data_IF_683019526030
#
_entry.id   IF_683019526030
#
_cell.length_a   1.000
_cell.length_b   1.000
_cell.length_c   1.000
_cell.angle_alpha   90.00
_cell.angle_beta   90.00
_cell.angle_gamma   90.00
#
_symmetry.space_group_name_H-M   'P 1'
#
loop_
_entity.id
_entity.type
_entity.pdbx_description
1 polymer ?
#
# COMPACT_ATOMS: atom_id res chain seq x y z
N UNK A 1 1.24 -18.81 8.25
CA UNK A 1 1.18 -17.37 7.41
C UNK A 1 2.62 -16.55 7.65
N UNK A 2 3.38 -16.36 6.49
CA UNK A 2 4.78 -15.95 6.15
C UNK A 2 4.30 -14.03 5.86
N UNK A 3 4.09 -13.72 7.56
CA UNK A 3 4.02 -12.16 7.35
C UNK A 3 5.29 -11.76 7.47
N UNK A 4 5.33 -10.71 6.67
CA UNK A 4 6.60 -9.65 6.71
C UNK A 4 6.86 -9.00 7.75
N UNK A 5 7.57 -9.21 9.25
CA UNK A 5 7.99 -9.25 10.41
C UNK A 5 9.41 -7.60 10.26
N UNK A 6 9.18 -6.40 10.32
CA UNK A 6 10.37 -5.62 10.25
C UNK A 6 10.27 -4.58 11.42
N UNK A 7 10.93 -3.91 11.74
CA UNK A 7 11.11 -2.75 12.30
C UNK A 7 11.23 -1.37 11.82
N UNK A 8 12.25 -1.79 10.60
CA UNK A 8 12.14 -0.30 9.27
C UNK A 8 12.40 -1.07 8.25
N UNK A 9 11.41 -0.42 6.90
CA UNK A 9 11.69 -0.95 5.49
C UNK A 9 11.77 0.25 4.86
N UNK A 10 12.84 -0.04 3.92
CA UNK A 10 12.73 1.01 2.53
C UNK A 10 12.60 0.42 1.41
N UNK A 11 12.05 0.77 0.77
CA UNK A 11 11.92 0.62 -0.66
C UNK A 11 11.96 1.69 -1.98
N UNK A 12 12.41 1.73 -3.04
CA UNK A 12 12.48 2.15 -4.24
C UNK A 12 11.37 1.68 -5.19
N UNK A 13 10.64 2.15 -5.64
CA UNK A 13 9.41 1.86 -6.55
C UNK A 13 9.39 2.57 -8.07
N UNK A 14 9.07 1.92 -8.75
CA UNK A 14 8.23 2.42 -10.60
C UNK A 14 6.75 2.31 -10.00
N UNK A 15 5.88 3.52 -10.43
CA UNK A 15 4.46 2.99 -10.13
C UNK A 15 3.70 3.72 -11.06
N UNK A 16 3.06 3.28 -11.74
CA UNK A 16 2.07 3.53 -13.05
C UNK A 16 1.01 3.37 -12.23
N UNK A 17 -0.55 4.32 -12.36
CA UNK A 17 -1.47 4.65 -11.75
C UNK A 17 -1.86 4.84 -13.02
N UNK A 18 -3.31 4.15 -13.19
CA UNK A 18 -4.64 4.70 -14.28
C UNK A 18 -5.81 4.54 -13.80
N UNK A 19 -6.61 5.61 -14.23
CA UNK A 19 -8.13 5.84 -13.95
C UNK A 19 -8.87 6.35 -14.51
N UNK A 20 -9.95 6.83 -14.63
CA UNK A 20 -10.58 7.70 -15.87
C UNK A 20 -10.29 9.07 -15.89
N UNK A 21 -9.81 9.67 -15.25
CA UNK A 21 -8.84 11.27 -14.95
C UNK A 21 -7.47 10.83 -14.82
N UNK A 22 -6.66 9.63 -14.18
CA UNK A 22 -5.55 10.06 -13.95
C UNK A 22 -4.76 8.75 -15.03
N UNK A 23 -3.50 9.16 -15.61
CA UNK A 23 -3.21 8.71 -16.03
C UNK A 23 -1.48 8.75 -15.95
N UNK A 24 -0.96 8.11 -14.78
CA UNK A 24 0.67 9.31 -14.22
C UNK A 24 1.84 7.71 -13.73
N UNK A 25 3.13 7.78 -14.17
CA UNK A 25 4.35 7.32 -13.78
C UNK A 25 5.00 8.06 -13.18
N UNK A 26 5.53 7.29 -12.47
CA UNK A 26 6.13 8.18 -11.15
C UNK A 26 8.00 7.24 -10.44
N UNK A 27 8.55 7.55 -9.73
CA UNK A 27 9.06 6.75 -9.03
C UNK A 27 8.82 7.22 -7.58
N UNK A 28 8.80 6.13 -6.71
CA UNK A 28 8.78 6.70 -5.00
C UNK A 28 9.86 5.73 -4.28
N UNK A 29 10.34 6.47 -3.55
CA UNK A 29 11.14 5.69 -2.37
C UNK A 29 9.79 6.04 -1.31
N UNK A 30 10.16 4.77 -0.16
CA UNK A 30 9.16 4.59 0.75
C UNK A 30 9.98 4.23 1.72
N UNK A 31 9.49 4.91 3.20
CA UNK A 31 10.52 4.75 4.03
C UNK A 31 9.25 3.97 5.27
N UNK A 32 9.45 3.37 5.76
CA UNK A 32 8.57 2.59 7.54
C UNK A 32 9.12 2.85 8.49
N UNK A 33 9.41 3.70 9.47
CA UNK A 33 9.22 3.25 10.87
C UNK A 33 7.93 2.14 11.57
N UNK A 34 8.16 1.25 11.91
CA UNK A 34 6.76 0.04 11.65
C UNK A 34 6.02 0.95 12.82
N UNK A 35 4.74 0.65 13.11
CA UNK A 35 3.61 1.17 13.77
C UNK A 35 3.53 2.61 13.98
N UNK A 36 4.75 3.61 13.61
CA UNK A 36 4.70 5.37 14.02
C UNK A 36 4.87 5.61 12.48
N UNK A 37 5.71 5.56 11.02
CA UNK A 37 5.25 6.61 10.34
C UNK A 37 5.68 5.80 8.59
N UNK A 38 4.93 6.32 8.34
CA UNK A 38 5.44 5.68 6.62
C UNK A 38 5.42 7.00 5.89
N UNK A 39 6.64 7.20 5.11
CA UNK A 39 7.44 8.51 4.50
C UNK A 39 7.52 8.11 3.14
N UNK A 40 6.85 9.14 2.40
CA UNK A 40 6.82 8.76 0.74
C UNK A 40 7.54 10.15 0.33
N UNK A 41 8.76 10.08 -0.93
CA UNK A 41 9.20 10.68 -1.82
C UNK A 41 8.44 10.23 -2.86
N UNK A 42 8.08 11.09 -3.56
CA UNK A 42 7.64 10.82 -5.60
C UNK A 42 7.99 11.85 -6.19
N UNK A 43 8.56 11.44 -7.49
CA UNK A 43 9.45 11.79 -8.16
C UNK A 43 8.74 11.34 -8.96
N UNK A 44 8.66 12.53 -10.63
CA UNK A 44 8.62 12.47 -11.58
C UNK A 44 9.93 13.10 -12.37
N UNK A 45 10.33 12.61 -13.61
CA UNK A 45 11.43 12.20 -14.63
C UNK A 45 12.99 12.94 -13.50
N UNK A 46 12.72 12.41 -12.32
CA UNK A 46 13.87 12.41 -11.35
C UNK A 46 13.81 13.75 -10.36
N UNK A 47 12.62 14.27 -10.63
CA UNK A 47 12.29 15.58 -9.44
C UNK A 47 11.46 15.13 -8.62
N UNK A 48 11.77 15.09 -7.35
CA UNK A 48 10.58 15.54 -6.36
C UNK A 48 9.37 16.54 -6.97
N UNK A 49 8.42 15.89 -6.61
CA UNK A 49 7.06 16.64 -7.22
C UNK A 49 6.49 16.26 -5.99
N UNK A 50 6.05 15.96 -4.79
CA UNK A 50 5.88 15.34 -3.57
C UNK A 50 6.24 14.53 -2.74
N UNK A 51 6.00 15.56 -1.60
CA UNK A 51 6.64 14.27 0.00
C UNK A 51 5.27 14.62 0.79
N UNK A 52 5.11 13.09 1.38
CA UNK A 52 4.13 13.14 2.06
C UNK A 52 4.64 11.88 3.28
N UNK A 53 4.27 12.13 4.36
CA UNK A 53 4.30 12.04 5.83
C UNK A 53 2.84 11.27 6.32
N UNK A 54 2.68 9.65 6.63
CA UNK A 54 1.35 9.26 6.69
C UNK A 54 2.00 9.00 8.63
N UNK A 55 1.03 9.33 9.26
CA UNK A 55 0.85 8.68 11.03
C UNK A 55 -0.46 8.17 11.23
N UNK A 56 -0.81 7.40 12.18
CA UNK A 56 -1.97 6.72 12.92
C UNK A 56 -2.54 7.81 12.74
N UNK A 57 -2.75 9.10 13.12
CA UNK A 57 -3.75 10.54 13.22
C UNK A 57 -3.67 11.16 11.86
N UNK A 58 -2.71 11.30 11.24
CA UNK A 58 -2.01 12.23 10.22
C UNK A 58 -1.62 11.65 8.70
N UNK A 59 -2.13 12.79 8.21
CA UNK A 59 -1.58 12.80 6.60
C UNK A 59 -0.91 14.24 6.40
N UNK A 60 0.12 14.42 6.33
CA UNK A 60 1.00 15.65 5.99
C UNK A 60 1.82 15.43 4.51
N UNK A 61 1.19 16.28 3.71
CA UNK A 61 1.58 16.45 2.08
C UNK A 61 2.40 17.65 1.79
N UNK A 62 3.65 17.33 0.91
CA UNK A 62 4.19 18.40 0.39
C UNK A 62 4.38 18.57 -0.62
N UNK A 63 3.45 19.23 -1.56
CA UNK A 63 3.60 19.57 -3.14
C UNK A 63 4.45 21.11 -3.46
N UNK A 64 5.61 20.26 -4.24
CA UNK A 64 6.68 20.83 -4.44
C UNK A 64 6.43 21.53 -5.72
N UNK A 65 5.28 21.48 -6.77
CA UNK A 65 5.54 21.75 -7.80
C UNK A 65 4.13 22.96 -7.63
N UNK A 66 3.26 22.98 -6.42
CA UNK A 66 2.25 23.91 -6.22
C UNK A 66 2.86 25.04 -5.00
N UNK A 67 4.26 24.57 -3.95
CA UNK A 67 4.29 25.29 -2.81
C UNK A 67 3.21 24.87 -1.94
N UNK A 68 2.72 23.77 -1.87
CA UNK A 68 1.67 24.20 -1.10
C UNK A 68 1.89 22.82 0.12
N UNK A 69 1.55 22.90 1.40
CA UNK A 69 1.62 22.16 2.59
C UNK A 69 -0.05 21.77 2.77
N UNK A 70 -0.25 20.58 2.73
CA UNK A 70 -1.31 19.83 3.04
C UNK A 70 -1.90 19.06 3.99
N UNK A 71 -1.67 19.43 5.58
CA UNK A 71 -2.08 18.93 6.77
C UNK A 71 -3.80 18.36 6.61
N UNK A 72 -4.07 16.88 6.74
CA UNK A 72 -5.26 16.65 6.96
C UNK A 72 -5.08 15.52 8.08
N UNK A 73 -5.97 14.53 8.40
CA UNK A 73 -6.36 13.61 9.84
C UNK A 73 -6.20 12.35 8.23
N UNK A 74 -6.08 11.50 9.46
CA UNK A 74 -6.11 10.39 8.72
C UNK A 74 -7.56 9.60 7.91
N UNK A 75 -8.55 10.32 8.09
CA UNK A 75 -10.01 9.55 7.48
C UNK A 75 -9.64 10.38 5.98
N UNK A 76 -8.75 11.28 5.94
CA UNK A 76 -8.56 11.93 4.22
C UNK A 76 -8.28 10.82 3.69
N UNK A 77 -7.65 9.68 3.51
CA UNK A 77 -8.09 8.49 2.92
C UNK A 77 -9.07 7.90 2.48
N UNK A 78 -10.09 7.54 3.62
CA UNK A 78 -11.32 7.51 2.92
C UNK A 78 -12.31 8.27 2.54
N UNK A 79 -12.16 9.93 2.68
CA UNK A 79 -13.08 10.57 1.92
C UNK A 79 -12.42 11.07 0.62
N UNK A 80 -11.27 10.27 0.36
CA UNK A 80 -10.26 10.92 -1.24
C UNK A 80 -11.05 9.29 -2.09
N UNK A 81 -10.74 8.32 -1.41
CA UNK A 81 -10.59 7.50 -2.59
C UNK A 81 -11.38 6.13 -1.50
N UNK A 82 -12.48 6.63 -1.04
CA UNK A 82 -13.55 6.04 -0.86
C UNK A 82 -13.01 4.76 -0.64
N UNK A 83 -11.91 4.33 0.72
CA UNK A 83 -11.50 3.08 0.80
C UNK A 83 -11.34 3.42 2.29
N UNK A 84 -12.11 2.32 3.13
CA UNK A 84 -12.02 2.53 5.03
C UNK A 84 -11.05 1.63 5.26
N UNK A 85 -9.36 2.32 4.96
CA UNK A 85 -8.20 1.87 5.62
C UNK A 85 -7.34 2.90 6.41
N UNK A 86 -7.11 1.89 7.25
CA UNK A 86 -6.34 2.81 8.23
C UNK A 86 -4.63 2.72 8.25
N UNK A 87 -3.83 3.71 8.56
CA UNK A 87 -2.39 3.15 8.68
C UNK A 87 -1.95 1.79 8.89
N UNK A 88 -2.45 1.26 9.21
CA UNK A 88 -2.28 -0.41 9.45
C UNK A 88 -1.96 -1.09 8.64
N UNK A 89 -3.48 -0.61 7.53
CA UNK A 89 -3.69 -1.46 6.36
C UNK A 89 -2.75 -1.17 5.45
N UNK A 90 -2.58 0.17 5.04
CA UNK A 90 -1.53 1.28 4.13
C UNK A 90 -0.01 0.31 4.87
N UNK A 91 0.27 0.28 5.80
CA UNK A 91 1.67 0.03 5.92
C UNK A 91 1.48 -1.66 6.04
N UNK A 92 0.74 -2.96 5.71
CA UNK A 92 0.44 -3.84 5.56
C UNK A 92 0.48 -4.50 4.03
N UNK A 93 -0.46 -3.27 3.49
CA UNK A 93 -0.21 -3.03 1.75
C UNK A 93 1.07 -2.82 1.32
N UNK A 94 1.84 -2.02 1.53
CA UNK A 94 3.32 -1.75 1.11
C UNK A 94 4.21 -2.92 1.27
N UNK A 95 4.24 -3.62 2.45
CA UNK A 95 4.86 -4.50 2.62
C UNK A 95 4.40 -5.93 2.24
N UNK A 96 3.10 -6.03 1.65
CA UNK A 96 2.89 -7.28 1.38
C UNK A 96 2.04 -8.57 2.14
N UNK A 97 2.08 -7.40 3.26
CA UNK A 97 0.74 -8.35 4.18
C UNK A 97 -0.39 -8.34 4.21
N UNK A 98 -1.02 -9.45 4.36
CA UNK A 98 -2.50 -9.78 4.39
C UNK A 98 -3.44 -8.36 5.16
N UNK A 99 -4.33 -7.86 4.45
CA UNK A 99 -5.23 -6.31 4.90
C UNK A 99 -6.77 -6.99 5.36
N UNK A 100 -7.35 -6.62 6.14
CA UNK A 100 -8.79 -6.98 6.11
C UNK A 100 -8.88 -8.28 6.66
N UNK A 101 -8.03 -8.84 7.06
CA UNK A 101 -7.94 -10.80 7.32
C UNK A 101 -8.62 -11.13 8.57
N UNK A 102 -9.39 -11.35 8.72
CA UNK A 102 -9.84 -12.03 10.17
C UNK A 102 -9.72 -13.21 10.25
N UNK A 103 -8.49 -13.99 11.09
CA UNK A 103 -8.60 -15.23 11.09
C UNK A 103 -9.26 -16.00 12.40
N UNK A 104 -10.34 -15.47 12.47
CA UNK A 104 -11.34 -16.15 13.52
C UNK A 104 -12.96 -16.54 12.46
N UNK A 105 -12.48 -16.10 11.45
CA UNK A 105 -13.53 -16.66 10.57
C UNK A 105 -13.18 -17.33 9.31
N UNK A 106 -11.98 -18.63 9.65
CA UNK A 106 -10.95 -19.05 8.04
C UNK A 106 -11.83 -19.72 8.11
N UNK A 107 -12.12 -19.89 6.54
CA UNK A 107 -12.15 -20.75 5.89
C UNK A 107 -11.05 -21.55 4.65
N UNK A 108 -10.74 -22.42 4.54
CA UNK A 108 -9.69 -22.87 4.25
C UNK A 108 -9.88 -24.32 2.90
N UNK A 109 -9.45 -23.89 1.58
CA UNK A 109 -9.91 -25.13 0.49
C UNK A 109 -7.97 -24.67 -0.60
N UNK A 110 -8.23 -26.27 -1.69
CA UNK A 110 -7.44 -26.41 -2.08
C UNK A 110 -8.31 -26.18 -3.73
N UNK A 111 -7.22 -25.17 -4.55
CA UNK A 111 -7.71 -25.13 -6.07
C UNK A 111 -6.33 -24.86 -6.56
N UNK A 112 -6.00 -26.24 -8.18
CA UNK A 112 -5.23 -25.82 -9.02
C UNK A 112 -3.58 -25.95 -8.35
N UNK A 113 -3.17 -26.52 -7.35
CA UNK A 113 -2.44 -26.59 -5.96
C UNK A 113 -1.48 -25.35 -6.01
N UNK A 114 -2.84 -24.67 -5.61
CA UNK A 114 -2.70 -23.63 -4.39
C UNK A 114 -3.55 -23.60 -3.20
N UNK A 115 -3.07 -23.23 -2.38
CA UNK A 115 -3.90 -22.64 -1.09
C UNK A 115 -5.39 -22.07 -1.41
N UNK A 116 -6.69 -21.87 -0.67
CA UNK A 116 -7.17 -21.04 -1.00
C UNK A 116 -7.51 -20.67 1.04
N UNK A 117 -7.34 -19.35 1.28
CA UNK A 117 -8.27 -18.90 2.74
C UNK A 117 -9.26 -17.90 2.12
N UNK A 118 -10.26 -18.13 3.02
CA UNK A 118 -11.28 -17.22 3.13
C UNK A 118 -11.71 -16.91 4.16
N UNK A 119 -11.76 -15.19 4.34
CA UNK A 119 -12.24 -14.96 5.98
C UNK A 119 -13.75 -13.89 5.01
N UNK A 120 -14.69 -13.81 6.06
CA UNK A 120 -16.24 -13.25 6.06
C UNK A 120 -16.34 -12.83 6.86
N UNK A 121 -16.65 -11.68 7.00
CA UNK A 121 -17.45 -10.65 8.13
C UNK A 121 -18.34 -10.24 7.27
N UNK A 122 -19.68 -9.14 8.61
CA UNK A 122 -20.56 -8.71 7.89
C UNK A 122 -20.17 -7.25 6.96
N UNK A 123 -19.17 -7.14 6.50
CA UNK A 123 -18.31 -5.78 6.27
C UNK A 123 -17.96 -6.15 4.84
N UNK A 124 -17.00 -7.29 4.85
CA UNK A 124 -16.21 -7.70 4.10
C UNK A 124 -15.49 -9.10 4.07
N UNK A 125 -15.74 -9.88 2.49
CA UNK A 125 -15.32 -10.87 2.44
C UNK A 125 -13.80 -10.80 1.78
N UNK A 126 -12.80 -11.53 1.90
CA UNK A 126 -11.85 -11.44 1.71
C UNK A 126 -11.19 -13.09 1.12
N UNK A 127 -11.05 -13.39 -0.11
CA UNK A 127 -10.22 -14.48 -0.24
C UNK A 127 -8.66 -14.29 -1.06
N UNK A 128 -7.83 -15.17 -0.22
CA UNK A 128 -6.55 -15.28 -0.22
C UNK A 128 -6.02 -16.16 -1.31
N UNK A 129 -5.16 -16.36 -2.21
CA UNK A 129 -4.83 -17.39 -2.84
C UNK A 129 -3.20 -17.38 -2.63
N UNK A 130 -2.61 -18.71 -1.97
CA UNK A 130 -0.92 -18.89 -2.12
C UNK A 130 -0.73 -20.20 -2.74
N UNK A 131 0.60 -19.21 -2.78
CA UNK A 131 1.68 -20.90 -3.37
C UNK A 131 1.76 -22.07 -2.69
N UNK A 132 2.41 -23.21 -3.13
CA UNK A 132 2.73 -24.14 -2.70
C UNK A 132 3.85 -23.66 -1.27
N UNK A 133 4.42 -22.79 -1.27
CA UNK A 133 5.21 -22.16 -0.53
C UNK A 133 4.98 -21.61 0.62
N UNK A 134 3.13 -21.04 0.10
CA UNK A 134 2.84 -20.27 1.18
C UNK A 134 3.06 -18.52 1.10
N UNK A 135 3.64 -18.05 -0.34
CA UNK A 135 3.17 -16.62 -0.39
C UNK A 135 2.04 -16.37 -1.04
N UNK A 136 1.44 -14.86 -0.87
CA UNK A 136 0.36 -14.65 -1.31
C UNK A 136 0.52 -14.56 -2.81
N UNK A 137 -0.14 -15.13 -3.89
CA UNK A 137 -0.29 -14.94 -5.21
C UNK A 137 -1.52 -13.88 -5.94
N UNK A 138 -2.39 -14.32 -5.13
CA UNK A 138 -3.53 -12.53 -5.31
C UNK A 138 -4.33 -12.91 -4.48
N UNK A 139 -4.54 -11.43 -3.55
CA UNK A 139 -5.59 -10.82 -2.31
C UNK A 139 -6.95 -10.49 -3.27
N UNK A 140 -8.27 -10.98 -3.28
CA UNK A 140 -9.65 -10.28 -3.63
C UNK A 140 -10.03 -10.05 -2.36
N UNK A 141 -10.62 -8.68 -2.45
CA UNK A 141 -11.31 -8.36 -0.74
C UNK A 141 -12.65 -7.75 -1.58
N UNK A 142 -13.88 -8.03 -1.12
CA UNK A 142 -15.47 -7.28 -2.02
C UNK A 142 -15.71 -6.68 -0.37
N UNK A 143 -15.96 -5.45 -0.54
CA UNK A 143 -16.38 -4.42 0.20
C UNK A 143 -18.16 -5.23 0.51
N UNK A 144 -18.89 -5.41 0.74
CA UNK A 144 -20.20 -5.74 0.88
C UNK A 144 -21.48 -4.69 1.38
N UNK A 145 -20.99 -3.92 1.66
CA UNK A 145 -21.18 -2.38 1.96
C UNK A 145 -21.44 -1.65 1.00
N UNK A 146 -20.31 -1.46 0.65
CA UNK A 146 -20.18 -0.11 -0.71
C UNK A 146 -20.10 -0.84 -2.05
N UNK A 147 -20.67 -2.35 -2.28
CA UNK A 147 -20.44 -3.22 -3.69
C UNK A 147 -18.83 -2.44 -4.51
N UNK A 148 -17.74 -3.02 -3.64
CA UNK A 148 -16.89 -2.63 -4.41
C UNK A 148 -15.91 -3.50 -4.20
N UNK A 149 -14.71 -3.79 -5.06
CA UNK A 149 -13.83 -4.85 -5.09
C UNK A 149 -11.92 -4.32 -5.05
N UNK A 150 -11.26 -5.46 -4.38
CA UNK A 150 -10.01 -4.49 -4.19
C UNK A 150 -9.22 -5.78 -4.85
N UNK A 151 -8.52 -6.15 -5.75
CA UNK A 151 -8.00 -6.85 -6.47
C UNK A 151 -6.50 -6.46 -6.13
N UNK A 152 -5.66 -7.96 -5.78
CA UNK A 152 -4.02 -7.38 -5.33
C UNK A 152 -3.32 -8.63 -5.86
N UNK A 153 -2.67 -8.43 -7.31
CA UNK A 153 -1.38 -9.54 -7.59
C UNK A 153 -0.17 -9.46 -7.07
N UNK A 154 0.45 -10.79 -6.63
CA UNK A 154 1.51 -10.50 -6.21
C UNK A 154 2.55 -11.20 -7.19
N UNK A 155 3.96 -10.75 -7.55
CA UNK A 155 4.72 -11.70 -8.29
C UNK A 155 6.25 -11.36 -8.23
N UNK A 156 7.04 -12.19 -8.81
CA UNK A 156 8.84 -11.87 -8.62
C UNK A 156 8.98 -12.06 -7.28
N UNK A 157 8.56 -12.99 -6.54
CA UNK A 157 8.80 -12.94 -5.13
C UNK A 157 10.68 -13.47 -5.24
N UNK A 158 11.51 -12.11 -4.04
CA UNK A 158 12.90 -12.36 -3.86
C UNK A 158 12.64 -12.67 -1.93
N UNK A 159 13.65 -13.61 -1.92
CA UNK A 159 14.50 -13.16 -0.40
C UNK A 159 15.29 -12.53 0.52
N UNK A 160 14.68 -11.66 0.75
CA UNK A 160 15.29 -10.34 1.01
C UNK A 160 15.68 -10.50 2.76
N UNK A 161 17.34 -10.71 3.23
CA UNK A 161 17.27 -10.56 4.57
C UNK A 161 16.41 -11.65 5.41
N UNK A 162 16.11 -12.80 4.87
CA UNK A 162 15.08 -14.08 5.17
C UNK A 162 13.94 -14.18 5.10
N UNK A 163 13.21 -12.79 4.36
CA UNK A 163 11.73 -12.67 4.44
C UNK A 163 11.52 -12.72 2.88
N UNK A 164 10.37 -13.77 2.60
CA UNK A 164 10.17 -13.12 0.95
C UNK A 164 8.96 -11.92 1.14
N UNK A 165 9.77 -11.56 -0.22
CA UNK A 165 8.92 -10.29 -1.00
C UNK A 165 8.59 -9.82 -2.66
N UNK A 166 7.53 -9.99 -2.70
CA UNK A 166 6.98 -9.92 -3.98
C UNK A 166 7.29 -8.07 -4.14
N UNK A 167 7.94 -8.25 -5.74
CA UNK A 167 8.70 -6.85 -6.44
C UNK A 167 7.75 -6.63 -7.35
N UNK A 168 6.76 -7.41 -7.68
CA UNK A 168 5.62 -7.04 -8.69
C UNK A 168 4.23 -7.04 -7.94
N UNK A 169 3.46 -6.13 -8.08
CA UNK A 169 2.03 -6.05 -7.26
C UNK A 169 1.33 -5.49 -8.64
N UNK A 170 -0.09 -5.74 -8.83
CA UNK A 170 -1.00 -5.11 -9.86
C UNK A 170 -2.23 -4.88 -8.63
N UNK A 171 -2.62 -3.84 -8.55
CA UNK A 171 -3.61 -3.48 -7.73
C UNK A 171 -4.93 -2.23 -8.86
N UNK A 172 -5.81 -3.50 -8.57
CA UNK A 172 -7.03 -2.99 -9.31
C UNK A 172 -8.31 -2.92 -8.41
N UNK A 173 -8.68 -1.55 -8.07
CA UNK A 173 -9.82 -1.35 -7.57
C UNK A 173 -11.10 -1.03 -8.72
N UNK A 174 -12.15 -1.86 -8.41
CA UNK A 174 -13.35 -2.02 -9.15
C UNK A 174 -14.64 -1.28 -8.31
N UNK A 175 -15.07 0.08 -8.73
CA UNK A 175 -15.44 1.38 -7.94
C UNK A 175 -16.20 1.96 -9.03
N UNK A 176 -17.27 3.52 -8.53
CA UNK A 176 -17.25 4.43 -9.43
C UNK A 176 -16.30 4.42 -10.35
N UNK A 177 -15.48 4.92 -10.39
CA UNK A 177 -13.96 5.36 -11.06
C UNK A 177 -13.18 4.49 -10.59
N UNK A 178 -13.31 3.15 -11.72
CA UNK A 178 -12.04 2.07 -11.77
C UNK A 178 -10.58 2.98 -11.86
N UNK A 179 -9.69 1.99 -10.79
CA UNK A 179 -8.54 2.22 -10.26
C UNK A 179 -7.42 1.35 -11.22
N UNK A 180 -6.45 1.10 -11.35
CA UNK A 180 -5.42 -0.03 -11.19
C UNK A 180 -3.91 0.88 -11.50
N UNK A 181 -3.10 -0.17 -10.22
CA UNK A 181 -2.05 0.65 -10.02
C UNK A 181 -0.92 -0.59 -10.38
N UNK A 182 0.15 -0.38 -10.94
CA UNK A 182 1.18 -1.49 -11.42
C UNK A 182 2.38 -0.68 -10.63
N UNK A 183 3.00 -1.93 -9.53
CA UNK A 183 3.74 -1.65 -8.59
C UNK A 183 5.36 -2.18 -9.02
N UNK A 184 6.45 -1.62 -9.81
CA UNK A 184 7.40 -2.36 -9.62
C UNK A 184 8.59 -1.80 -8.37
N UNK A 185 9.12 -2.79 -7.47
CA UNK A 185 10.50 -2.18 -6.58
C UNK A 185 11.83 -2.97 -6.96
N UNK A 186 12.45 -1.50 -7.14
CA UNK A 186 13.65 -2.07 -7.76
C UNK A 186 14.67 -2.05 -6.67
N UNK A 187 14.05 -1.82 -4.95
CA UNK A 187 14.94 -1.96 -4.25
C UNK A 187 14.45 -2.23 -3.02
N UNK A 188 14.65 -3.28 -1.90
CA UNK A 188 14.19 -3.38 -0.78
C UNK A 188 15.19 -3.63 0.29
N UNK A 189 15.00 -2.74 1.27
CA UNK A 189 15.97 -3.18 2.70
C UNK A 189 15.09 -3.47 3.88
N UNK A 190 15.25 -3.97 4.86
CA UNK A 190 14.43 -4.34 6.12
C UNK A 190 15.56 -3.97 7.29
N UNK A 191 15.08 -3.19 8.33
CA UNK A 191 16.17 -3.01 9.54
C UNK A 191 17.18 -2.40 9.57
N UNK A 192 17.39 -1.44 8.27
CA UNK A 192 18.59 -0.59 8.51
C UNK A 192 18.34 0.66 8.97
N UNK A 193 18.52 1.25 9.70
CA UNK A 193 18.71 3.06 9.99
C UNK A 193 17.32 3.41 9.37
N UNK A 194 16.68 3.97 10.19
CA UNK A 194 15.35 5.15 9.18
C UNK A 194 15.84 6.54 9.29
N UNK A 195 15.80 6.83 7.77
CA UNK A 195 16.24 7.61 7.00
C UNK A 195 15.33 8.74 6.22
N UNK A 196 13.91 8.95 6.66
CA UNK A 196 13.35 9.70 6.08
C UNK A 196 12.91 11.12 7.04
N UNK A 197 13.09 12.29 6.15
CA UNK A 197 12.86 13.56 7.14
C UNK A 197 11.70 14.03 6.49
N UNK A 198 10.82 14.95 7.33
CA UNK A 198 9.63 15.66 6.10
C UNK A 198 10.03 16.98 7.30
N UNK A 199 10.17 17.93 6.32
CA UNK A 199 10.35 19.85 7.07
C UNK A 199 9.81 20.92 5.60
N UNK A 200 9.12 20.97 6.29
CA UNK A 200 7.75 22.11 5.42
C UNK A 200 8.30 23.40 5.63
N UNK A 201 8.59 23.72 4.32
CA UNK A 201 9.46 25.27 4.25
C UNK A 201 8.56 26.37 4.84
N UNK A 202 8.54 27.25 5.22
CA UNK A 202 7.99 28.31 5.77
C UNK A 202 7.42 29.29 4.87
N UNK A 203 7.97 29.03 3.29
CA UNK A 203 7.29 29.87 2.70
C UNK A 203 6.00 29.14 1.90
N UNK A 204 5.77 27.70 1.78
CA UNK A 204 4.90 27.52 1.56
C UNK A 204 3.45 27.84 1.86
N UNK A 205 2.27 27.81 0.91
CA UNK A 205 1.05 28.15 1.09
C UNK A 205 0.38 27.05 2.29
N UNK A 206 -0.45 27.01 2.83
CA UNK A 206 -0.97 25.57 3.52
C UNK A 206 -2.27 26.01 3.24
N UNK A 207 -2.91 24.86 2.96
CA UNK A 207 -4.02 24.18 2.38
C UNK A 207 -4.70 23.59 3.42
N UNK A 208 -5.99 24.24 4.12
CA UNK A 208 -6.33 23.36 5.80
C UNK A 208 -7.80 22.52 4.63
#
# INVERSE_FOLDING_TARGET
>A
EKKVVFQTFSGKAKVDVASANINQSFSAQIDILKDSVIGLSLRVLGVEGARVKITPDSIEIIDRLNQEYIPRDIEFIKSSFNIDADFYDLQNLIVGNPVYYDTTALNTGESDDKYVLLAENAVYKNTLWLSPDYDILRMFIQDLIANRTLTLDYDAYEKIEGRQFAFIRNIFIDAQDDLTAHIEFTKVEFDQPFGFTFTVNPKYKRID
#
